data_IF_930490090467
#
_entry.id   IF_930490090467
#
_cell.length_a   1.000
_cell.length_b   1.000
_cell.length_c   1.000
_cell.angle_alpha   90.00
_cell.angle_beta   90.00
_cell.angle_gamma   90.00
#
_symmetry.space_group_name_H-M   'P 1'
#
loop_
_entity.id
_entity.type
_entity.pdbx_description
1 polymer ?
#
# COMPACT_ATOMS: atom_id res chain seq x y z
N UNK A 1 12.27 -1.93 6.29
CA UNK A 1 12.16 -1.94 5.05
C UNK A 1 10.82 -3.09 4.77
N UNK A 2 10.88 -4.50 5.15
CA UNK A 2 9.49 -5.47 5.25
C UNK A 2 8.60 -4.86 6.44
N UNK A 3 8.97 -4.25 7.61
CA UNK A 3 7.94 -3.51 8.41
C UNK A 3 7.52 -2.08 7.73
N UNK A 4 8.30 -1.52 6.86
CA UNK A 4 7.42 -0.40 5.88
C UNK A 4 6.35 -0.88 5.06
N UNK A 5 6.95 -1.55 4.33
CA UNK A 5 5.56 -2.04 3.25
C UNK A 5 4.23 -3.08 3.98
N UNK A 6 4.41 -3.50 5.20
CA UNK A 6 3.23 -4.10 6.30
C UNK A 6 2.52 -3.30 6.51
N UNK A 7 2.98 -2.19 6.94
CA UNK A 7 2.34 -0.88 7.50
C UNK A 7 1.20 0.05 6.48
N UNK A 8 2.22 0.07 5.40
CA UNK A 8 1.38 0.80 4.22
C UNK A 8 0.89 -0.63 3.85
N UNK A 9 0.77 -1.51 3.75
CA UNK A 9 -0.49 -2.76 3.51
C UNK A 9 -1.68 -2.84 4.32
N UNK A 10 -1.11 -2.30 5.38
CA UNK A 10 -2.03 -2.44 6.61
C UNK A 10 -3.29 -0.70 6.67
N UNK A 11 -2.62 -0.05 6.10
CA UNK A 11 -2.81 1.06 5.98
C UNK A 11 -3.78 1.38 4.39
N UNK A 12 -3.69 0.86 3.34
CA UNK A 12 -4.38 0.69 2.21
C UNK A 12 -5.42 -0.07 2.83
N UNK A 13 -5.94 -1.09 3.34
CA UNK A 13 -6.49 -1.74 3.27
C UNK A 13 -7.73 -1.32 4.54
N UNK A 14 -7.39 -0.41 5.41
CA UNK A 14 -7.96 0.88 6.08
C UNK A 14 -8.45 1.43 5.66
N UNK A 15 -8.33 2.06 4.38
CA UNK A 15 -8.71 3.24 3.62
C UNK A 15 -9.51 2.54 2.57
N UNK A 16 -9.37 1.56 2.09
CA UNK A 16 -10.31 0.56 1.08
C UNK A 16 -11.37 0.16 1.79
N UNK A 17 -11.28 0.04 3.48
CA UNK A 17 -12.60 -0.07 4.20
C UNK A 17 -13.65 1.33 4.58
N UNK A 18 -13.00 2.25 4.18
CA UNK A 18 -13.27 4.03 4.55
C UNK A 18 -14.19 4.32 3.50
N UNK A 19 -13.42 3.67 2.10
CA UNK A 19 -13.95 4.20 0.66
C UNK A 19 -15.60 3.59 0.76
N UNK A 20 -15.22 1.82 0.75
CA UNK A 20 -16.41 1.17 1.06
C UNK A 20 -18.14 2.33 1.94
N UNK A 21 -17.37 2.33 3.12
CA UNK A 21 -18.44 2.87 4.05
C UNK A 21 -18.79 4.54 3.57
N UNK A 22 -17.88 4.77 2.96
CA UNK A 22 -18.36 6.53 2.36
C UNK A 22 -19.12 6.15 1.46
N UNK A 23 -19.47 5.55 0.41
CA UNK A 23 -20.21 4.81 -0.60
C UNK A 23 -21.37 4.30 0.06
N UNK A 24 -21.14 3.78 0.92
CA UNK A 24 -22.43 3.05 1.75
C UNK A 24 -23.73 4.17 2.01
N UNK A 25 -22.67 5.29 2.60
CA UNK A 25 -23.02 6.47 3.11
C UNK A 25 -24.06 7.53 2.45
N UNK A 26 -23.35 7.53 1.03
CA UNK A 26 -23.87 8.57 -0.19
C UNK A 26 -24.54 7.82 -0.60
N UNK A 27 -24.81 6.37 -0.84
CA UNK A 27 -26.33 5.64 -1.19
C UNK A 27 -27.19 5.70 -0.49
N UNK A 28 -27.29 5.63 0.92
CA UNK A 28 -27.80 6.01 2.06
C UNK A 28 -28.36 7.67 1.51
N UNK A 29 -27.85 8.88 1.55
CA UNK A 29 -28.28 10.08 1.47
C UNK A 29 -28.96 9.87 -0.14
N UNK A 30 -28.47 9.80 -1.07
CA UNK A 30 -29.13 10.01 -2.41
C UNK A 30 -30.43 8.60 -2.55
N UNK A 31 -30.60 8.20 -1.52
CA UNK A 31 -32.35 6.99 -1.84
C UNK A 31 -32.64 8.34 -0.98
N UNK A 32 -32.15 8.81 0.63
CA UNK A 32 -33.30 10.08 1.15
C UNK A 32 -33.27 11.05 0.23
N UNK A 33 -32.20 11.63 -0.26
CA UNK A 33 -32.97 12.90 -1.33
C UNK A 33 -33.62 12.81 -2.75
N UNK A 34 -34.15 11.88 -3.19
CA UNK A 34 -34.78 10.91 -4.35
C UNK A 34 -36.06 10.55 -3.80
N UNK A 35 -35.78 10.62 -2.01
CA UNK A 35 -37.43 10.39 -1.60
C UNK A 35 -38.02 11.54 -1.03
N UNK A 36 -37.10 12.88 -1.59
CA UNK A 36 -37.70 14.26 -0.80
C UNK A 36 -37.45 14.75 0.68
N UNK A 37 -36.26 13.72 1.96
CA UNK A 37 -36.00 13.76 2.43
C UNK A 37 -34.79 14.27 3.37
N UNK A 38 -34.16 15.24 2.14
CA UNK A 38 -33.19 15.53 2.70
C UNK A 38 -32.94 16.41 0.88
N UNK A 39 -31.59 17.44 1.37
CA UNK A 39 -31.97 18.15 0.03
C UNK A 39 -29.85 17.94 -0.59
N UNK A 40 -29.96 18.99 -1.55
CA UNK A 40 -28.98 18.40 -2.31
C UNK A 40 -27.74 18.90 -1.87
N UNK A 41 -27.53 19.78 -0.73
CA UNK A 41 -26.64 20.64 0.12
C UNK A 41 -25.35 19.00 0.89
N UNK A 42 -26.48 18.18 0.93
CA UNK A 42 -26.34 16.88 1.98
C UNK A 42 -25.80 16.11 1.29
N UNK A 43 -26.36 16.12 0.17
CA UNK A 43 -25.53 15.05 -1.07
C UNK A 43 -24.27 15.50 -1.79
N UNK A 44 -24.11 16.69 -1.74
CA UNK A 44 -22.62 17.05 -2.34
C UNK A 44 -21.61 16.92 -1.07
N UNK A 45 -21.78 17.46 -0.02
CA UNK A 45 -21.21 17.17 0.95
C UNK A 45 -21.19 15.45 1.31
N UNK A 46 -21.96 14.65 1.03
CA UNK A 46 -21.36 12.85 1.01
C UNK A 46 -20.84 12.91 -0.28
N UNK A 47 -20.62 13.75 -0.82
CA UNK A 47 -20.51 13.19 -2.73
C UNK A 47 -18.48 13.44 -2.10
N UNK A 48 -18.42 14.98 -1.85
CA UNK A 48 -16.85 14.76 -1.30
C UNK A 48 -16.20 14.27 -0.64
N UNK A 49 -16.96 14.09 0.85
CA UNK A 49 -16.24 13.05 1.47
C UNK A 49 -15.61 11.87 0.83
N UNK A 50 -16.79 11.04 0.23
CA UNK A 50 -16.55 10.06 -0.81
C UNK A 50 -15.37 10.20 -1.73
N UNK A 51 -14.93 11.17 -2.39
CA UNK A 51 -14.37 11.42 -3.52
C UNK A 51 -12.91 11.14 -2.52
N UNK A 52 -13.03 12.32 -1.16
CA UNK A 52 -11.65 12.75 -0.65
C UNK A 52 -11.11 10.88 0.23
N UNK A 53 -12.33 9.93 0.66
CA UNK A 53 -11.66 8.60 0.59
C UNK A 53 -11.12 7.88 -0.19
N UNK A 54 -11.29 8.25 -1.61
CA UNK A 54 -10.97 7.63 -2.90
C UNK A 54 -9.67 7.96 -3.02
N UNK A 55 -9.38 9.88 -3.35
CA UNK A 55 -7.87 9.85 -3.45
C UNK A 55 -6.87 9.60 -2.38
N UNK A 56 -7.37 9.34 -0.58
CA UNK A 56 -6.61 8.94 0.19
C UNK A 56 -6.07 7.44 -0.13
N UNK A 57 -7.15 6.61 -0.63
CA UNK A 57 -7.20 5.22 -0.95
C UNK A 57 -6.21 5.05 -2.10
N UNK A 58 -6.12 6.35 -3.19
CA UNK A 58 -4.97 5.74 -4.16
C UNK A 58 -4.12 6.33 -3.58
N UNK A 59 -3.87 7.49 -3.28
CA UNK A 59 -2.67 8.07 -2.52
C UNK A 59 -1.26 7.05 -1.32
N UNK A 60 -2.63 6.12 -0.49
CA UNK A 60 -1.88 4.93 0.17
C UNK A 60 -1.79 3.53 -0.74
N UNK A 61 -2.29 3.17 -2.20
CA UNK A 61 -1.82 2.46 -2.91
C UNK A 61 -0.76 3.02 -3.64
N UNK A 62 -0.08 4.34 -3.96
CA UNK A 62 0.84 4.44 -4.71
C UNK A 62 2.28 4.20 -3.56
N UNK A 63 1.86 5.04 -2.18
CA UNK A 63 2.87 4.28 -1.29
C UNK A 63 3.40 3.16 -0.97
N UNK A 64 2.48 2.50 -1.15
CA UNK A 64 2.66 0.97 -0.92
C UNK A 64 3.80 0.25 -2.17
N UNK A 65 3.58 1.04 -3.14
CA UNK A 65 3.91 0.58 -4.40
C UNK A 65 5.59 1.25 -4.27
N UNK A 66 5.84 2.40 -3.73
CA UNK A 66 6.65 2.81 -3.44
C UNK A 66 7.58 2.02 -2.88
N UNK A 67 6.89 1.62 -1.38
CA UNK A 67 7.49 0.87 -0.27
C UNK A 67 8.22 -0.44 -1.12
N UNK A 68 7.18 -1.09 -1.64
CA UNK A 68 7.55 -2.06 -2.69
C UNK A 68 9.19 -2.25 -3.50
N UNK A 69 9.06 -1.32 -4.23
CA UNK A 69 10.35 -0.93 -4.83
C UNK A 69 11.74 -0.59 -3.90
N UNK A 70 11.32 0.16 -3.01
CA UNK A 70 12.32 0.52 -2.28
C UNK A 70 12.81 -0.73 -1.64
N UNK A 71 12.27 -1.37 -1.12
CA UNK A 71 12.92 -3.10 -0.59
C UNK A 71 13.46 -3.62 -1.51
N UNK A 72 12.71 -3.95 -2.86
CA UNK A 72 13.76 -4.56 -3.85
C UNK A 72 15.14 -3.70 -4.39
N UNK A 73 14.84 -2.48 -4.43
CA UNK A 73 16.31 -1.68 -4.22
C UNK A 73 17.05 -2.15 -3.47
N UNK A 74 16.82 -2.36 -2.02
CA UNK A 74 18.15 -3.03 -0.83
C UNK A 74 18.18 -4.03 -1.23
N UNK A 75 16.93 -5.10 -1.47
CA UNK A 75 17.41 -6.47 -1.85
C UNK A 75 18.54 -6.73 -2.57
N UNK A 76 18.32 -5.81 -3.82
CA UNK A 76 18.82 -5.57 -5.28
C UNK A 76 20.83 -5.59 -4.06
N UNK A 77 20.84 -4.22 -3.50
CA UNK A 77 22.16 -3.76 -3.22
C UNK A 77 22.91 -4.87 -2.24
N UNK A 78 22.41 -5.53 -1.46
CA UNK A 78 22.46 -6.43 -0.53
C UNK A 78 23.01 -7.69 -1.56
N UNK A 79 22.35 -7.70 -2.91
CA UNK A 79 23.11 -8.62 -3.10
C UNK A 79 24.36 -8.19 -3.98
N UNK A 80 24.70 -7.17 -4.75
CA UNK A 80 25.77 -6.46 -4.91
C UNK A 80 26.87 -6.97 -4.19
N UNK A 81 26.25 -6.75 -2.39
CA UNK A 81 27.87 -6.08 -1.50
C UNK A 81 28.12 -7.73 -1.13
N UNK A 82 27.39 -9.13 -1.48
CA UNK A 82 27.47 -10.22 -1.09
C UNK A 82 27.97 -11.17 -2.13
N UNK A 83 27.68 -10.71 -3.39
CA UNK A 83 28.18 -11.48 -4.87
C UNK A 83 29.25 -10.77 -5.19
N UNK A 84 29.20 -9.57 -5.38
CA UNK A 84 30.46 -8.38 -6.07
C UNK A 84 31.45 -8.42 -5.33
N UNK A 85 31.55 -8.67 -4.06
CA UNK A 85 33.11 -8.59 -2.85
C UNK A 85 34.14 -9.66 -3.20
N UNK A 86 35.02 -9.54 -4.06
CA UNK A 86 35.57 -10.61 -4.84
C UNK A 86 36.84 -10.60 -3.41
N UNK A 87 37.14 -10.29 -2.41
CA UNK A 87 37.30 -10.33 -1.49
C UNK A 87 37.08 -10.78 0.07
N UNK A 88 35.66 -11.53 0.15
CA UNK A 88 35.39 -12.12 1.18
C UNK A 88 35.53 -13.88 0.24
N UNK A 89 36.67 -14.33 0.65
CA UNK A 89 36.81 -15.48 0.81
C UNK A 89 36.13 -16.52 1.54
N UNK A 90 35.17 -16.81 0.92
CA UNK A 90 34.64 -18.22 0.97
C UNK A 90 35.60 -18.84 -0.12
N UNK A 91 36.60 -19.75 0.74
CA UNK A 91 37.08 -20.76 0.20
C UNK A 91 36.44 -21.55 0.09
N UNK A 92 36.11 -22.56 -1.33
CA UNK A 92 35.94 -23.75 -1.58
C UNK A 92 37.13 -24.59 -1.00
N UNK A 93 37.85 -24.36 0.18
CA UNK A 93 38.41 -25.07 0.30
C UNK A 93 38.25 -26.97 0.91
N UNK A 94 37.37 -27.45 1.05
CA UNK A 94 36.34 -28.73 1.49
C UNK A 94 35.70 -29.44 0.62
N UNK A 95 37.07 -29.82 -0.84
CA UNK A 95 36.30 -30.87 -1.67
C UNK A 95 38.08 -30.96 -2.23
N UNK A 96 38.76 -31.87 -1.53
CA UNK A 96 39.41 -32.55 -2.41
C UNK A 96 40.60 -33.16 -1.66
N UNK A 97 40.29 -33.45 -0.55
CA UNK A 97 41.49 -34.42 0.27
C UNK A 97 40.93 -35.40 1.69
N UNK A 98 39.99 -36.14 0.82
CA UNK A 98 39.77 -36.91 2.05
C UNK A 98 40.16 -38.56 1.17
N UNK A 99 41.23 -38.73 1.58
CA UNK A 99 42.02 -40.31 1.48
C UNK A 99 40.98 -41.47 0.62
#
# INVERSE_FOLDING_TARGET
MTGEVNSAFDQLAYLSKSCETNDRLLKMVLARFNAGRTNSDEVLNREEDAIEAKEDRLDGFVQLQKSMVELRAAEGRLLVQYVGDPGTGLVGDQVAHAE
#
